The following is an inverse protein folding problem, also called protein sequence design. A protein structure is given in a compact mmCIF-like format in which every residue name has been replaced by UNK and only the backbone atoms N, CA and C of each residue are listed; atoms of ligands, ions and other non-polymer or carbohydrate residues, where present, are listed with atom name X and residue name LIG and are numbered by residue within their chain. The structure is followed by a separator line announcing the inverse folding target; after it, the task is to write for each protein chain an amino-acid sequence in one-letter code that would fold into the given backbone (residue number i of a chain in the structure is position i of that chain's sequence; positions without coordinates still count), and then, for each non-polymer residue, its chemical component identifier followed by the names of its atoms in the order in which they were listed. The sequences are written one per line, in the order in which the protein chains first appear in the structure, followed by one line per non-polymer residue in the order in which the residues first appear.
data_IF_693089609652
#
_entry.id   IF_693089609652
#
_cell.length_a   1.000
_cell.length_b   1.000
_cell.length_c   1.000
_cell.angle_alpha   90.00
_cell.angle_beta   90.00
_cell.angle_gamma   90.00
#
_symmetry.space_group_name_H-M   'P 1'
#
loop_
_entity.id
_entity.type
_entity.pdbx_description
1 polymer ?
#
# COMPACT_ATOMS: atom_id res chain seq x y z
N UNK A 1 -15.36 -42.99 1.79
CA UNK A 1 -14.69 -42.60 3.13
C UNK A 1 -13.99 -41.24 3.17
N UNK A 2 -14.24 -40.27 3.44
CA UNK A 2 -13.06 -39.04 3.01
C UNK A 2 -12.09 -38.65 3.94
N UNK A 3 -10.87 -39.60 3.31
CA UNK A 3 -9.78 -39.24 4.29
C UNK A 3 -8.85 -37.96 4.60
N UNK A 4 -9.88 -36.56 4.77
CA UNK A 4 -9.39 -35.07 4.81
C UNK A 4 -8.70 -35.11 6.06
N UNK A 5 -7.60 -34.49 6.60
CA UNK A 5 -7.59 -34.17 7.89
C UNK A 5 -8.39 -32.67 8.54
N UNK A 6 -8.92 -33.19 9.47
CA UNK A 6 -9.70 -32.14 10.17
C UNK A 6 -8.94 -30.73 10.46
N UNK A 7 -9.23 -29.82 10.61
CA UNK A 7 -8.58 -28.55 10.92
C UNK A 7 -7.87 -28.46 12.35
N UNK A 8 -7.69 -28.94 13.18
CA UNK A 8 -7.39 -29.52 14.35
C UNK A 8 -5.49 -30.28 13.76
N UNK A 9 -5.89 -31.53 13.25
CA UNK A 9 -4.94 -32.41 12.74
C UNK A 9 -4.41 -31.46 12.01
N UNK A 10 -4.91 -30.40 11.12
CA UNK A 10 -3.67 -29.77 10.01
C UNK A 10 -2.89 -28.72 10.93
N UNK A 11 -3.51 -28.04 11.65
CA UNK A 11 -2.56 -27.57 13.06
C UNK A 11 -2.05 -27.83 13.67
N UNK A 12 -1.54 -28.94 14.21
CA UNK A 12 -1.15 -29.72 14.98
C UNK A 12 0.13 -29.92 14.61
N UNK A 13 0.31 -30.75 12.98
CA UNK A 13 1.36 -30.65 12.06
C UNK A 13 2.02 -29.39 11.94
N UNK A 14 1.29 -28.04 11.72
CA UNK A 14 1.78 -26.76 10.89
C UNK A 14 2.94 -26.29 11.87
N UNK A 15 3.80 -25.89 11.13
CA UNK A 15 5.14 -25.26 12.10
C UNK A 15 4.99 -24.34 12.97
N UNK A 16 5.13 -24.38 14.12
CA UNK A 16 4.72 -23.30 15.26
C UNK A 16 5.04 -22.05 14.83
N UNK A 17 6.06 -21.81 14.43
CA UNK A 17 6.61 -20.16 14.02
C UNK A 17 5.38 -19.77 12.91
N UNK A 18 5.40 -20.54 12.09
CA UNK A 18 4.13 -20.06 10.76
C UNK A 18 3.03 -19.77 11.58
N UNK A 19 2.96 -20.57 12.46
CA UNK A 19 1.29 -20.72 12.79
C UNK A 19 0.99 -19.51 13.80
N UNK A 20 2.01 -18.99 14.78
CA UNK A 20 2.37 -17.64 15.53
C UNK A 20 1.80 -16.61 14.38
N UNK A 21 2.80 -16.71 13.37
CA UNK A 21 2.98 -15.50 12.46
C UNK A 21 1.49 -15.80 11.51
N UNK A 22 0.90 -16.76 11.54
CA UNK A 22 -0.59 -16.41 10.86
C UNK A 22 -1.34 -16.11 11.26
N UNK A 23 -1.28 -16.47 12.47
CA UNK A 23 -2.53 -16.07 14.01
C UNK A 23 -1.97 -14.21 13.82
N UNK A 24 -1.01 -13.95 14.14
CA UNK A 24 -0.52 -12.73 14.45
C UNK A 24 -1.06 -11.51 12.87
N UNK A 25 -0.89 -11.85 11.80
CA UNK A 25 -0.80 -11.37 10.83
C UNK A 25 -2.57 -11.74 10.32
N UNK A 26 -3.38 -12.10 10.72
CA UNK A 26 -4.75 -12.75 10.28
C UNK A 26 -5.48 -11.39 10.17
N UNK A 27 -5.49 -10.99 10.97
CA UNK A 27 -6.99 -9.21 10.67
C UNK A 27 -5.89 -8.68 9.55
N UNK A 28 -4.88 -8.16 9.33
CA UNK A 28 -3.96 -7.77 8.63
C UNK A 28 -4.33 -8.56 7.01
N UNK A 29 -4.10 -9.71 7.09
CA UNK A 29 -4.43 -10.10 5.61
C UNK A 29 -5.94 -10.10 5.35
N UNK A 30 -6.94 -10.06 6.08
CA UNK A 30 -8.25 -9.72 6.44
C UNK A 30 -8.84 -8.67 5.71
N UNK A 31 -8.02 -7.77 6.59
CA UNK A 31 -7.95 -6.58 5.98
C UNK A 31 -7.63 -6.25 4.22
N UNK A 32 -6.46 -6.20 4.10
CA UNK A 32 -5.99 -6.18 2.74
C UNK A 32 -6.73 -6.90 1.72
N UNK A 33 -7.44 -8.56 1.98
CA UNK A 33 -7.71 -9.10 1.38
C UNK A 33 -9.37 -8.11 1.08
N UNK A 34 -10.11 -7.70 1.93
CA UNK A 34 -10.99 -6.70 2.15
C UNK A 34 -10.47 -5.66 1.17
N UNK A 35 -9.70 -4.97 0.86
CA UNK A 35 -9.40 -3.67 0.09
C UNK A 35 -8.96 -4.14 -0.98
N UNK A 36 -8.57 -5.72 -1.23
CA UNK A 36 -8.33 -6.27 -2.81
C UNK A 36 -9.72 -6.26 -3.49
N UNK A 37 -10.46 -7.34 -2.82
CA UNK A 37 -11.69 -7.39 -3.26
C UNK A 37 -12.19 -6.11 -3.35
N UNK A 38 -12.75 -4.89 -3.17
CA UNK A 38 -13.05 -4.02 -2.91
C UNK A 38 -12.93 -2.96 -4.25
N UNK A 39 -11.36 -2.86 -4.40
CA UNK A 39 -10.80 -2.66 -5.50
C UNK A 39 -10.97 -3.28 -7.39
N UNK A 40 -11.10 -4.30 -6.80
CA UNK A 40 -11.19 -5.33 -7.81
C UNK A 40 -12.79 -5.58 -8.23
N UNK A 41 -13.77 -5.06 -7.75
CA UNK A 41 -15.22 -4.70 -7.66
C UNK A 41 -15.56 -3.64 -8.47
N UNK A 42 -14.55 -2.27 -7.84
CA UNK A 42 -14.39 -0.71 -8.55
C UNK A 42 -13.80 -1.19 -10.25
N UNK A 43 -12.37 -1.93 -10.27
CA UNK A 43 -12.56 -2.06 -11.43
C UNK A 43 -13.34 -2.83 -12.80
N UNK A 44 -14.07 -3.42 -12.20
CA UNK A 44 -14.98 -4.61 -12.88
C UNK A 44 -16.03 -3.69 -13.46
N UNK A 45 -16.51 -2.35 -12.54
CA UNK A 45 -17.57 -1.38 -13.38
C UNK A 45 -17.29 -0.94 -14.67
N UNK A 46 -15.91 -0.86 -14.98
CA UNK A 46 -15.29 -0.21 -16.54
C UNK A 46 -15.65 -1.48 -17.54
N UNK A 47 -16.13 -1.45 -18.85
CA UNK A 47 -16.06 -1.42 -20.06
C UNK A 47 -14.60 -2.34 -20.32
N UNK A 48 -13.54 -2.05 -19.47
CA UNK A 48 -12.12 -2.48 -20.08
C UNK A 48 -11.57 -3.42 -19.27
N UNK A 49 -10.97 -4.34 -19.78
CA UNK A 49 -10.54 -5.58 -18.96
C UNK A 49 -9.73 -4.95 -17.80
N UNK A 50 -10.31 -6.31 -16.61
CA UNK A 50 -9.50 -5.45 -15.45
C UNK A 50 -8.42 -5.34 -15.43
N UNK A 51 -7.13 -5.58 -15.94
CA UNK A 51 -5.62 -5.59 -15.80
C UNK A 51 -5.23 -4.44 -16.70
N UNK A 52 -6.47 -3.73 -17.48
CA UNK A 52 -5.79 -2.47 -18.55
C UNK A 52 -6.15 -1.31 -17.21
N UNK A 53 -7.16 -1.37 -16.64
CA UNK A 53 -7.72 -0.74 -15.59
C UNK A 53 -6.64 0.01 -14.49
N UNK A 54 -6.24 -1.48 -13.81
CA UNK A 54 -5.22 -2.00 -12.94
C UNK A 54 -3.96 -0.66 -13.48
N UNK A 55 -3.53 -1.31 -14.77
CA UNK A 55 -2.54 -0.47 -15.48
C UNK A 55 -2.20 1.12 -15.20
N UNK A 56 -3.60 1.59 -15.53
CA UNK A 56 -3.93 3.09 -15.32
C UNK A 56 -3.89 3.33 -14.13
N UNK A 57 -4.27 3.05 -13.20
CA UNK A 57 -4.87 3.29 -12.22
C UNK A 57 -3.20 3.57 -11.31
N UNK A 58 -2.28 2.17 -11.42
CA UNK A 58 -1.06 2.36 -10.88
C UNK A 58 0.06 3.28 -11.79
N UNK A 59 -0.39 3.97 -13.19
CA UNK A 59 0.57 4.80 -13.73
C UNK A 59 0.01 6.23 -12.85
N UNK A 60 -0.96 6.24 -13.01
CA UNK A 60 -1.82 7.91 -12.02
C UNK A 60 -1.39 7.97 -10.33
N UNK A 61 -1.33 6.74 -9.65
CA UNK A 61 -0.43 6.95 -8.56
C UNK A 61 0.94 6.99 -8.65
N UNK A 62 1.53 6.29 -9.34
CA UNK A 62 3.15 7.29 -9.46
C UNK A 62 3.20 8.28 -10.19
N UNK A 63 2.34 9.04 -10.86
CA UNK A 63 2.36 10.24 -11.66
C UNK A 63 2.08 11.19 -10.21
N UNK A 64 1.09 10.73 -9.57
CA UNK A 64 0.69 11.48 -7.96
C UNK A 64 1.80 11.58 -7.36
N UNK A 65 2.27 10.54 -7.07
CA UNK A 65 3.64 10.52 -6.02
C UNK A 65 4.63 11.22 -6.79
N UNK A 66 4.93 11.41 -7.72
CA UNK A 66 6.08 12.20 -8.33
C UNK A 66 5.85 13.65 -8.28
N UNK A 67 4.93 14.00 -8.61
CA UNK A 67 4.21 15.10 -8.30
C UNK A 67 4.14 15.88 -7.14
N UNK A 68 3.64 15.16 -5.95
CA UNK A 68 3.32 15.32 -4.40
C UNK A 68 5.32 15.62 -3.85
N UNK A 69 6.24 14.93 -4.63
CA UNK A 69 7.43 14.47 -3.91
C UNK A 69 7.89 16.30 -4.07
N UNK A 70 7.78 16.43 -5.68
CA UNK A 70 8.15 17.65 -6.07
C UNK A 70 7.74 18.95 -5.51
N UNK A 71 6.27 18.80 -4.90
CA UNK A 71 5.76 19.75 -4.48
C UNK A 71 6.36 20.10 -2.97
N UNK A 72 6.77 18.75 -2.68
CA UNK A 72 7.71 18.72 -0.93
C UNK A 72 8.62 19.58 -0.93
N UNK A 73 9.81 18.76 -2.05
CA UNK A 73 11.24 19.63 -2.50
C UNK A 73 10.55 21.34 -2.73
N UNK A 74 10.14 21.57 -3.14
CA UNK A 74 9.71 23.31 -3.53
C UNK A 74 9.36 23.96 -2.28
N UNK A 75 8.31 23.21 -1.73
CA UNK A 75 8.06 23.80 -0.54
C UNK A 75 9.49 23.70 1.09
N UNK A 76 9.84 22.97 0.86
CA UNK A 76 10.99 22.88 1.67
C UNK A 76 12.53 23.94 1.15
N UNK A 77 12.37 23.89 -0.26
CA UNK A 77 13.18 25.24 -0.72
C UNK A 77 12.79 26.36 -0.32
N UNK A 78 11.55 26.66 -0.68
CA UNK A 78 10.90 27.93 -0.21
C UNK A 78 11.42 28.10 1.34
N UNK A 79 10.81 27.11 2.38
CA UNK A 79 10.80 27.31 3.75
C UNK A 79 12.31 27.79 3.83
N UNK A 80 13.62 27.02 3.47
CA UNK A 80 14.97 27.31 3.68
C UNK A 80 15.54 28.43 3.35
N UNK A 81 14.54 29.23 2.42
CA UNK A 81 15.46 30.54 1.52
C UNK A 81 14.67 31.30 2.32
N UNK A 82 13.24 31.33 3.05
CA UNK A 82 12.68 32.48 3.90
C UNK A 82 13.42 32.29 5.30
N UNK A 83 13.95 31.36 5.70
CA UNK A 83 14.61 31.04 6.78
C UNK A 83 16.11 31.59 6.82
N UNK A 84 16.58 31.32 5.67
CA UNK A 84 17.88 32.26 5.08
C UNK A 84 17.97 33.81 5.22
N UNK A 85 16.59 34.23 4.67
CA UNK A 85 16.74 35.73 4.80
C UNK A 85 15.82 36.61 6.11
N UNK A 86 15.64 35.74 7.01
CA UNK A 86 14.87 36.41 8.24
C UNK A 86 16.42 35.92 9.06
N UNK A 87 17.36 35.22 8.89
CA UNK A 87 18.64 35.16 9.74
C UNK A 87 19.44 36.35 9.70
N UNK A 88 18.91 37.36 8.38
CA UNK A 88 19.86 38.29 7.75
C UNK A 88 21.15 37.48 6.99
N UNK A 89 21.01 36.39 6.57
CA UNK A 89 22.31 35.73 5.72
C UNK A 89 22.68 36.19 4.21
N UNK A 90 21.36 37.11 3.90
CA UNK A 90 21.35 37.65 2.84
C UNK A 90 22.40 38.84 2.75
N UNK A 91 24.00 38.83 2.71
CA UNK A 91 24.75 39.61 2.86
C UNK A 91 25.94 39.36 1.77
N UNK A 92 25.57 40.39 0.81
CA UNK A 92 26.92 40.69 -0.39
C UNK A 92 25.74 39.90 -1.52
#
# INVERSE_FOLDING_TARGET
MRLMPTEDELRSRYNPELLKKSIDERDERQEEFNVFVNRLKEYSRSDKPIWTVMMEEEERQKKAALSAAMAQRREADAQREQMRREAGLDSK
#
